data_IF_449739484592
#
_entry.id   IF_449739484592
#
_cell.length_a   1.000
_cell.length_b   1.000
_cell.length_c   1.000
_cell.angle_alpha   90.00
_cell.angle_beta   90.00
_cell.angle_gamma   90.00
#
_symmetry.space_group_name_H-M   'P 1'
#
loop_
_entity.id
_entity.type
_entity.pdbx_description
1 polymer ?
#
# COMPACT_ATOMS: atom_id res chain seq x y z
N UNK A 1 -7.92 -43.50 21.47
CA UNK A 1 -6.69 -43.40 20.87
C UNK A 1 -7.51 -41.80 20.25
N UNK A 2 -7.25 -40.45 20.69
CA UNK A 2 -7.87 -39.25 19.83
C UNK A 2 -6.31 -39.27 18.64
N UNK A 3 -7.36 -38.66 17.75
CA UNK A 3 -6.53 -38.57 16.36
C UNK A 3 -6.98 -37.21 16.72
N UNK A 4 -5.46 -36.18 16.97
CA UNK A 4 -5.11 -34.77 16.64
C UNK A 4 -5.72 -34.20 15.45
N UNK A 5 -6.44 -33.79 14.82
CA UNK A 5 -6.39 -32.52 13.79
C UNK A 5 -5.86 -31.53 13.66
N UNK A 6 -4.51 -31.58 13.21
CA UNK A 6 -3.47 -30.57 13.36
C UNK A 6 -4.54 -29.77 11.63
N UNK A 7 -5.22 -28.44 12.15
CA UNK A 7 -5.02 -27.69 11.11
C UNK A 7 -4.10 -26.98 9.96
N UNK A 8 -4.24 -27.50 8.66
CA UNK A 8 -2.86 -27.06 7.99
C UNK A 8 -4.27 -25.52 7.67
N UNK A 9 -3.39 -23.98 7.90
CA UNK A 9 -4.08 -23.24 6.84
C UNK A 9 -3.98 -23.42 5.55
N UNK A 10 -4.11 -23.76 4.61
CA UNK A 10 -3.82 -23.59 3.38
C UNK A 10 -3.99 -22.53 2.98
N UNK A 11 -3.09 -21.77 2.51
CA UNK A 11 -2.69 -20.10 2.21
C UNK A 11 -4.10 -20.58 0.59
N UNK A 12 -4.64 -19.58 0.17
CA UNK A 12 -5.17 -19.47 -1.24
C UNK A 12 -4.26 -19.47 -2.34
N UNK A 13 -4.44 -21.15 -2.96
CA UNK A 13 -3.74 -20.70 -4.29
C UNK A 13 -4.40 -19.52 -5.33
N UNK A 14 -3.45 -18.58 -5.23
CA UNK A 14 -4.32 -17.64 -6.19
C UNK A 14 -3.48 -18.49 -7.72
N UNK A 15 -4.37 -18.39 -8.37
CA UNK A 15 -4.39 -18.37 -9.78
C UNK A 15 -3.12 -18.12 -10.27
N UNK A 16 -2.20 -18.55 -11.35
CA UNK A 16 -1.23 -17.89 -11.84
C UNK A 16 -1.79 -17.59 -13.19
N UNK A 17 -2.20 -15.66 -12.89
CA UNK A 17 -1.76 -14.92 -13.53
C UNK A 17 -0.17 -14.69 -13.81
N UNK A 18 0.23 -15.23 -15.08
CA UNK A 18 1.79 -15.17 -15.31
C UNK A 18 2.66 -14.59 -14.11
N UNK A 19 2.67 -15.43 -13.43
CA UNK A 19 4.19 -14.93 -12.19
C UNK A 19 5.49 -14.40 -13.40
N UNK A 20 5.71 -12.88 -12.93
CA UNK A 20 6.87 -12.17 -13.69
C UNK A 20 7.71 -12.60 -13.32
N UNK A 21 8.71 -12.89 -14.11
CA UNK A 21 10.10 -13.28 -13.92
C UNK A 21 10.79 -13.22 -12.94
N UNK A 22 11.30 -13.84 -12.04
CA UNK A 22 11.96 -13.22 -10.93
C UNK A 22 13.24 -12.22 -11.18
N UNK A 23 13.53 -12.22 -12.50
CA UNK A 23 14.36 -10.75 -12.38
C UNK A 23 14.05 -9.88 -12.82
N UNK A 24 12.80 -9.70 -13.44
CA UNK A 24 11.82 -8.71 -13.78
C UNK A 24 11.66 -8.58 -12.19
N UNK A 25 11.05 -8.92 -11.60
CA UNK A 25 10.79 -8.69 -10.23
C UNK A 25 11.77 -7.72 -9.19
N UNK A 26 13.08 -8.67 -9.00
CA UNK A 26 14.29 -8.11 -8.27
C UNK A 26 14.58 -6.93 -9.48
N UNK A 27 14.73 -6.88 -10.33
CA UNK A 27 15.46 -5.41 -11.20
C UNK A 27 14.67 -4.43 -10.80
N UNK A 28 12.64 -4.26 -11.13
CA UNK A 28 12.16 -2.97 -10.97
C UNK A 28 12.50 -2.88 -9.49
N UNK A 29 12.20 -3.63 -8.26
CA UNK A 29 12.59 -2.94 -6.66
C UNK A 29 13.98 -2.62 -6.98
N UNK A 30 14.90 -2.85 -6.92
CA UNK A 30 16.43 -2.45 -7.26
C UNK A 30 16.69 -1.06 -7.91
N UNK A 31 15.46 -0.61 -8.73
CA UNK A 31 15.09 0.41 -9.70
C UNK A 31 14.59 1.54 -8.88
N UNK A 32 13.38 1.10 -7.95
CA UNK A 32 12.69 1.19 -7.32
C UNK A 32 13.71 2.32 -6.07
N UNK A 33 14.76 1.43 -5.44
CA UNK A 33 15.38 1.68 -4.42
C UNK A 33 15.92 2.50 -4.29
N UNK A 34 17.26 2.58 -5.75
CA UNK A 34 17.56 3.71 -6.74
C UNK A 34 17.25 4.89 -6.69
N UNK A 35 15.77 5.38 -6.47
CA UNK A 35 15.56 6.57 -6.69
C UNK A 35 14.69 7.05 -5.01
N UNK A 36 14.72 6.27 -3.98
CA UNK A 36 14.76 6.44 -2.93
C UNK A 36 15.78 6.54 -2.48
N UNK A 37 17.29 6.21 -2.93
CA UNK A 37 18.80 7.03 -2.82
C UNK A 37 19.14 8.10 -3.36
N UNK A 38 18.23 8.88 -4.21
CA UNK A 38 18.49 9.53 -5.27
C UNK A 38 19.47 9.14 -6.39
N UNK A 39 19.27 8.11 -6.72
CA UNK A 39 20.35 7.86 -7.79
C UNK A 39 19.19 7.58 -9.05
N UNK A 40 18.82 8.64 -9.19
CA UNK A 40 18.17 9.03 -10.69
C UNK A 40 18.59 8.76 -11.77
N UNK A 41 19.16 8.85 -12.36
CA UNK A 41 20.24 8.70 -13.65
C UNK A 41 20.11 7.08 -13.98
N UNK A 42 20.89 6.66 -12.73
CA UNK A 42 20.76 5.23 -12.74
C UNK A 42 19.30 4.28 -12.78
N UNK A 43 18.51 4.58 -11.69
CA UNK A 43 17.28 4.78 -12.09
C UNK A 43 16.47 5.18 -13.17
N UNK A 44 16.51 5.79 -13.87
CA UNK A 44 15.93 6.40 -14.88
C UNK A 44 16.33 5.28 -16.32
N UNK A 45 17.65 4.86 -16.59
CA UNK A 45 18.22 3.94 -17.09
C UNK A 45 17.96 2.75 -17.32
N UNK A 46 17.63 2.29 -16.02
CA UNK A 46 17.24 0.67 -15.60
C UNK A 46 15.69 1.08 -15.79
N UNK A 47 14.80 1.94 -15.51
CA UNK A 47 13.34 1.94 -16.28
C UNK A 47 13.35 1.81 -17.56
N UNK A 48 13.85 3.11 -17.75
CA UNK A 48 14.08 2.71 -19.77
C UNK A 48 13.91 1.08 -20.12
N UNK A 49 15.07 0.27 -19.63
CA UNK A 49 15.25 -0.91 -20.36
C UNK A 49 14.36 -1.95 -19.64
N UNK A 50 13.51 -1.70 -18.66
CA UNK A 50 12.53 -2.37 -17.99
C UNK A 50 11.37 -2.35 -18.94
N UNK A 51 10.97 -1.22 -19.31
CA UNK A 51 10.05 -0.85 -19.98
C UNK A 51 10.72 -1.50 -21.65
N UNK A 52 11.28 -1.66 -22.06
CA UNK A 52 11.84 -2.36 -23.00
C UNK A 52 11.82 -3.74 -23.06
N UNK A 53 11.56 -4.13 -22.02
CA UNK A 53 11.46 -6.31 -21.73
C UNK A 53 10.27 -6.43 -21.84
N UNK A 54 9.32 -7.61 -21.68
CA UNK A 54 8.24 -8.22 -21.44
C UNK A 54 7.93 -8.58 -19.81
N UNK A 55 8.76 -7.46 -19.18
CA UNK A 55 8.34 -7.23 -17.76
C UNK A 55 7.17 -6.76 -17.64
N UNK A 56 6.05 -7.06 -16.74
CA UNK A 56 4.97 -6.18 -16.79
C UNK A 56 5.55 -5.48 -15.01
N UNK A 57 5.27 -4.31 -15.10
CA UNK A 57 5.68 -3.47 -13.30
C UNK A 57 4.20 -3.08 -13.19
N UNK A 58 4.91 -2.94 -11.74
CA UNK A 58 4.07 -2.58 -10.83
C UNK A 58 3.80 -1.14 -10.91
N UNK A 59 2.61 -0.93 -10.52
CA UNK A 59 2.28 0.94 -10.93
C UNK A 59 3.05 1.80 -10.18
N UNK A 60 3.42 1.08 -8.69
CA UNK A 60 4.35 2.16 -7.88
C UNK A 60 5.95 1.92 -8.63
N UNK A 61 5.99 1.09 -8.90
CA UNK A 61 7.38 0.55 -9.84
C UNK A 61 7.63 2.06 -10.55
N UNK A 62 6.51 1.82 -11.46
CA UNK A 62 6.33 2.75 -12.97
C UNK A 62 6.25 4.23 -12.28
N UNK A 63 5.20 4.36 -11.14
CA UNK A 63 5.86 5.82 -10.99
C UNK A 63 6.65 6.26 -10.49
N UNK A 64 7.95 5.22 -10.18
CA UNK A 64 9.22 5.78 -9.12
C UNK A 64 9.58 5.89 -10.86
N UNK A 65 10.11 5.10 -11.49
CA UNK A 65 10.80 4.91 -12.59
C UNK A 65 10.80 6.45 -13.61
N UNK A 66 8.88 6.63 -13.69
CA UNK A 66 8.69 8.28 -14.38
C UNK A 66 9.52 9.19 -13.54
N UNK A 67 9.50 9.05 -12.28
CA UNK A 67 9.79 10.27 -11.02
C UNK A 67 11.07 10.59 -11.06
N UNK A 68 12.14 9.09 -11.75
CA UNK A 68 13.20 9.45 -11.90
C UNK A 68 13.67 9.97 -13.35
N UNK A 69 12.75 9.61 -14.67
CA UNK A 69 13.18 10.45 -15.70
C UNK A 69 13.12 11.96 -15.42
N UNK A 70 11.98 12.41 -14.93
CA UNK A 70 11.67 13.80 -14.33
C UNK A 70 13.06 14.50 -13.91
N UNK A 71 13.36 13.60 -12.76
CA UNK A 71 14.69 13.97 -12.11
C UNK A 71 15.86 14.56 -13.10
N UNK A 72 15.66 13.46 -13.44
CA UNK A 72 17.24 13.54 -14.72
C UNK A 72 16.99 14.56 -15.92
N UNK A 73 15.64 15.03 -15.81
CA UNK A 73 15.51 16.41 -16.72
C UNK A 73 15.17 15.68 -18.13
N UNK A 74 14.60 14.46 -18.31
CA UNK A 74 14.52 13.79 -19.59
C UNK A 74 12.45 13.99 -19.66
N UNK A 75 12.19 15.32 -19.48
CA UNK A 75 11.06 15.63 -19.27
C UNK A 75 9.96 15.48 -20.98
N UNK A 76 10.48 15.64 -22.04
CA UNK A 76 10.34 15.22 -23.43
C UNK A 76 9.77 13.32 -23.39
N UNK A 77 10.64 13.00 -22.88
CA UNK A 77 10.02 11.17 -22.94
C UNK A 77 9.03 10.78 -21.85
N UNK A 78 9.52 11.69 -20.49
CA UNK A 78 8.85 10.95 -19.61
C UNK A 78 7.13 11.43 -19.34
N UNK A 79 7.17 12.97 -20.24
CA UNK A 79 5.60 13.64 -20.22
C UNK A 79 4.19 12.70 -20.87
N UNK A 80 4.70 11.87 -22.41
CA UNK A 80 4.06 10.88 -23.18
C UNK A 80 3.67 9.86 -22.33
N UNK A 81 4.77 9.03 -21.58
CA UNK A 81 4.20 7.71 -20.63
C UNK A 81 3.45 8.36 -19.59
N UNK A 82 3.72 9.35 -18.87
CA UNK A 82 2.69 9.96 -17.91
C UNK A 82 1.12 9.69 -18.42
N UNK A 83 1.16 10.67 -19.78
CA UNK A 83 -0.12 11.18 -20.40
C UNK A 83 -0.88 9.76 -21.17
N UNK A 84 -0.20 8.85 -21.21
CA UNK A 84 -0.56 7.72 -21.86
C UNK A 84 -1.06 6.79 -21.08
N UNK A 85 -0.18 6.58 -19.82
CA UNK A 85 -0.32 5.98 -18.66
C UNK A 85 -1.85 5.39 -18.65
N UNK A 86 -1.98 4.34 -17.49
CA UNK A 86 -3.23 4.04 -17.43
C UNK A 86 -3.78 5.23 -16.01
N UNK A 87 -5.06 5.04 -15.92
CA UNK A 87 -5.69 5.65 -14.44
C UNK A 87 -4.92 5.41 -13.31
N UNK A 88 -4.83 4.41 -13.05
CA UNK A 88 -3.96 3.18 -12.25
C UNK A 88 -2.91 4.07 -11.95
N UNK A 89 -1.97 4.53 -12.73
CA UNK A 89 -0.31 4.68 -13.01
C UNK A 89 -0.53 6.08 -12.82
N UNK A 90 -1.31 6.61 -13.64
CA UNK A 90 -1.81 8.18 -12.95
C UNK A 90 -1.57 9.16 -12.07
N UNK A 91 -2.75 7.89 -11.30
CA UNK A 91 -3.18 8.23 -9.99
C UNK A 91 -1.73 7.43 -8.86
N UNK A 92 -1.07 6.72 -9.29
CA UNK A 92 -0.26 6.13 -8.17
C UNK A 92 1.14 7.23 -8.46
N UNK A 93 1.64 8.01 -9.58
CA UNK A 93 2.49 8.80 -9.68
C UNK A 93 1.49 9.88 -8.62
N UNK A 94 0.70 10.78 -8.84
CA UNK A 94 0.46 12.18 -8.07
C UNK A 94 0.11 11.53 -7.03
N UNK A 95 -0.43 10.58 -6.15
CA UNK A 95 -0.04 10.14 -4.96
C UNK A 95 1.45 9.98 -4.40
N UNK A 96 1.94 9.79 -4.85
CA UNK A 96 3.69 9.41 -4.73
C UNK A 96 4.15 11.23 -4.75
N UNK A 97 3.86 11.85 -5.84
CA UNK A 97 4.60 13.00 -5.95
C UNK A 97 3.88 14.46 -6.58
N UNK A 98 2.74 14.50 -6.50
CA UNK A 98 1.87 15.26 -7.12
C UNK A 98 2.05 16.77 -6.14
N UNK A 99 2.93 16.85 -5.04
CA UNK A 99 3.30 17.27 -4.20
C UNK A 99 4.32 18.31 -4.88
N UNK A 100 4.82 17.60 -6.00
CA UNK A 100 6.59 18.66 -6.98
C UNK A 100 6.03 18.55 -8.10
N UNK A 101 4.92 17.58 -8.43
CA UNK A 101 4.63 17.86 -9.64
C UNK A 101 3.36 18.09 -10.32
N UNK A 102 2.88 19.19 -9.05
CA UNK A 102 1.47 19.68 -9.19
C UNK A 102 0.72 20.02 -10.62
N UNK A 103 1.02 20.19 -11.48
CA UNK A 103 0.97 20.73 -13.02
C UNK A 103 0.19 19.77 -13.50
N UNK A 104 1.28 18.19 -13.37
CA UNK A 104 0.81 16.82 -13.93
C UNK A 104 -0.20 16.63 -13.37
N UNK A 105 -0.42 16.69 -12.12
CA UNK A 105 -1.39 15.81 -11.54
C UNK A 105 -2.97 16.79 -10.91
N UNK A 106 -3.12 18.07 -11.32
CA UNK A 106 -3.69 18.74 -11.45
C UNK A 106 -5.14 18.64 -12.09
N UNK A 107 -4.77 17.47 -13.30
CA UNK A 107 -5.38 17.31 -14.22
C UNK A 107 -6.45 15.64 -13.87
N UNK A 108 -6.09 15.15 -12.60
CA UNK A 108 -6.72 13.86 -11.76
C UNK A 108 -7.72 13.98 -11.47
N UNK A 109 -9.47 13.81 -12.00
CA UNK A 109 -10.51 13.40 -11.38
C UNK A 109 -10.30 12.46 -10.23
N UNK A 110 -11.72 13.13 -9.45
CA UNK A 110 -12.04 11.82 -8.75
C UNK A 110 -12.78 10.51 -9.62
N UNK A 111 -12.63 9.72 -9.24
CA UNK A 111 -13.35 8.61 -10.13
C UNK A 111 -15.06 8.67 -10.04
N UNK A 112 -15.30 8.22 -11.47
CA UNK A 112 -16.77 8.48 -11.05
C UNK A 112 -17.24 6.95 -10.60
N UNK A 113 -18.18 6.91 -9.60
CA UNK A 113 -18.48 6.17 -8.68
C UNK A 113 -20.54 5.65 -8.41
N UNK A 114 -20.46 4.50 -8.09
CA UNK A 114 -22.17 4.54 -8.10
C UNK A 114 -22.54 5.27 -6.96
N UNK A 115 -21.78 5.34 -5.82
CA UNK A 115 -22.14 5.91 -4.56
C UNK A 115 -21.13 7.22 -3.72
N UNK A 116 -20.82 8.20 -4.56
CA UNK A 116 -20.53 8.94 -4.04
C UNK A 116 -20.54 9.65 -2.41
N UNK A 117 -21.57 9.27 -2.15
CA UNK A 117 -21.26 9.89 -0.99
C UNK A 117 -20.88 8.69 0.57
N UNK A 118 -20.97 7.50 -0.05
CA UNK A 118 -20.62 6.68 0.59
C UNK A 118 -18.99 6.69 0.70
N UNK A 119 -18.57 6.91 -0.51
CA UNK A 119 -17.22 7.03 -1.03
C UNK A 119 -16.54 8.56 0.28
N UNK A 120 -17.53 9.52 0.17
CA UNK A 120 -16.94 10.50 0.94
C UNK A 120 -16.83 10.59 1.56
N UNK A 121 -17.87 9.43 2.58
CA UNK A 121 -17.93 9.10 4.20
C UNK A 121 -16.75 8.52 4.11
N UNK A 122 -16.59 7.81 3.97
CA UNK A 122 -15.17 6.58 3.79
C UNK A 122 -13.96 7.39 3.70
N UNK A 123 -13.73 8.36 2.82
CA UNK A 123 -12.61 9.19 2.73
C UNK A 123 -12.14 10.04 3.94
N UNK A 124 -13.45 10.90 4.62
CA UNK A 124 -13.41 11.56 5.71
C UNK A 124 -12.89 10.64 7.13
N UNK A 125 -13.00 9.24 6.94
CA UNK A 125 -12.16 8.93 8.17
C UNK A 125 -10.77 8.44 7.49
N UNK A 126 -10.42 8.00 6.37
CA UNK A 126 -9.38 8.05 5.94
C UNK A 126 -8.70 9.00 6.36
N UNK A 127 -8.85 10.14 5.53
CA UNK A 127 -8.11 11.46 6.07
C UNK A 127 -8.02 11.79 7.28
N UNK A 128 -8.80 11.39 8.02
CA UNK A 128 -8.76 11.67 9.55
C UNK A 128 -7.60 10.39 10.04
N UNK A 129 -7.92 9.35 10.21
CA UNK A 129 -6.64 8.26 9.67
C UNK A 129 -5.44 8.58 10.11
N UNK A 130 -5.27 8.53 9.00
CA UNK A 130 -3.76 9.40 7.94
C UNK A 130 -3.22 10.49 8.40
N UNK A 131 -3.82 11.43 8.98
CA UNK A 131 -3.56 13.08 9.45
C UNK A 131 -3.02 12.52 10.67
N UNK A 132 -3.60 12.36 11.70
CA UNK A 132 -3.37 11.72 12.97
C UNK A 132 -2.20 10.78 13.07
N UNK A 133 -2.04 9.75 11.68
CA UNK A 133 -0.63 9.41 11.80
C UNK A 133 0.89 10.16 11.47
N UNK A 134 0.54 11.48 10.60
CA UNK A 134 1.18 12.48 10.15
C UNK A 134 1.62 12.07 8.71
N UNK A 135 0.65 11.46 8.24
CA UNK A 135 1.01 10.52 7.01
C UNK A 135 0.38 11.79 5.79
N UNK A 136 1.61 11.95 4.81
CA UNK A 136 1.24 12.93 3.76
C UNK A 136 -0.01 12.66 3.00
N UNK A 137 -1.35 13.53 3.39
CA UNK A 137 -2.80 12.86 2.87
C UNK A 137 -3.20 14.15 1.78
N UNK A 138 -2.33 15.26 1.64
CA UNK A 138 -2.78 16.96 1.09
C UNK A 138 -3.40 16.48 -0.51
N UNK A 139 -2.79 15.63 -1.14
CA UNK A 139 -3.31 15.07 -2.86
C UNK A 139 -5.02 14.65 -2.26
N UNK A 140 -4.61 13.71 -1.47
CA UNK A 140 -6.82 13.51 -1.22
C UNK A 140 -7.33 14.51 -0.90
N UNK A 141 -6.74 15.59 0.12
CA UNK A 141 -7.39 16.29 0.53
C UNK A 141 -8.06 17.17 -0.68
N UNK A 142 -6.86 17.52 -1.82
CA UNK A 142 -7.05 18.56 -2.43
C UNK A 142 -8.08 18.10 -3.69
N UNK A 143 -7.74 17.00 -4.33
CA UNK A 143 -8.35 16.27 -5.55
C UNK A 143 -10.08 15.99 -4.60
N UNK A 144 -10.28 15.61 -3.16
CA UNK A 144 -12.19 15.96 -3.23
C UNK A 144 -12.27 17.44 -2.41
N UNK A 145 -11.98 18.28 -2.56
CA UNK A 145 -11.86 19.19 -1.76
C UNK A 145 -12.63 19.12 -0.48
N UNK A 146 -11.79 18.09 0.01
CA UNK A 146 -12.58 17.63 1.75
C UNK A 146 -11.96 19.01 2.62
N UNK A 147 -13.17 18.95 3.27
CA UNK A 147 -13.14 20.10 4.48
C UNK A 147 -12.55 19.46 5.63
N UNK A 148 -11.34 20.43 5.94
CA UNK A 148 -10.59 19.86 7.47
C UNK A 148 -10.61 20.67 8.73
N UNK A 149 -11.45 21.21 8.36
CA UNK A 149 -11.70 22.42 9.76
C UNK A 149 -12.04 21.05 10.84
N UNK A 150 -11.67 21.05 11.86
CA UNK A 150 -11.70 19.87 13.12
C UNK A 150 -10.86 19.24 13.04
N UNK A 151 -10.08 18.65 12.05
CA UNK A 151 -8.78 17.71 12.05
C UNK A 151 -7.79 17.93 12.96
N UNK A 152 -6.92 17.21 13.95
CA UNK A 152 -5.97 17.70 14.71
C UNK A 152 -4.86 16.55 15.09
N UNK A 153 -3.84 16.60 14.86
CA UNK A 153 -2.47 15.68 14.96
C UNK A 153 -3.11 15.34 16.51
N UNK A 154 -3.59 15.63 17.56
CA UNK A 154 -3.61 15.59 19.27
C UNK A 154 -4.71 14.02 19.52
N UNK A 155 -5.80 14.10 18.42
CA UNK A 155 -6.46 12.53 18.88
C UNK A 155 -6.41 11.64 18.19
N UNK A 156 -4.67 11.00 18.12
CA UNK A 156 -4.93 9.50 17.92
C UNK A 156 -5.12 8.46 18.07
N UNK A 157 -5.68 8.05 19.47
CA UNK A 157 -6.48 6.90 20.32
C UNK A 157 -7.69 7.14 19.77
N UNK A 158 -8.75 8.17 20.19
CA UNK A 158 -9.96 8.13 20.10
C UNK A 158 -10.37 8.17 18.28
N UNK A 159 -9.60 8.15 17.54
CA UNK A 159 -9.66 8.52 16.20
C UNK A 159 -10.16 7.14 15.70
N UNK A 160 -9.42 5.74 16.43
CA UNK A 160 -9.25 5.00 16.03
C UNK A 160 -10.37 3.83 15.97
N UNK A 161 -10.73 3.89 17.55
CA UNK A 161 -12.21 3.78 17.59
C UNK A 161 -13.94 3.79 17.25
N UNK A 162 -13.56 5.46 16.71
CA UNK A 162 -14.37 6.16 16.45
C UNK A 162 -14.92 5.70 14.58
N UNK A 163 -13.36 5.82 14.08
CA UNK A 163 -13.52 5.05 12.48
C UNK A 163 -13.90 4.05 12.39
N UNK A 164 -13.59 2.60 13.17
CA UNK A 164 -14.19 1.71 13.53
C UNK A 164 -15.37 1.66 13.48
N UNK A 165 -15.95 2.15 14.50
CA UNK A 165 -17.94 2.25 14.74
C UNK A 165 -18.77 2.94 13.25
N UNK A 166 -17.84 3.80 13.06
CA UNK A 166 -18.72 4.94 11.85
C UNK A 166 -18.38 3.56 10.90
N UNK A 167 -17.18 3.65 10.11
CA UNK A 167 -17.22 2.27 9.22
C UNK A 167 -17.86 1.44 9.02
N UNK A 168 -17.99 0.63 10.67
CA UNK A 168 -19.18 -0.74 10.90
C UNK A 168 -20.44 -0.10 10.67
N UNK A 169 -20.48 0.88 10.85
CA UNK A 169 -22.28 1.33 10.58
C UNK A 169 -22.42 1.55 9.14
N UNK A 170 -21.55 2.42 8.17
CA UNK A 170 -21.54 2.16 6.85
C UNK A 170 -21.73 1.20 6.23
N UNK A 171 -20.81 0.08 6.30
CA UNK A 171 -21.05 -1.10 5.66
C UNK A 171 -22.29 -1.92 6.00
N UNK A 172 -22.56 -1.69 7.48
CA UNK A 172 -24.23 -2.34 7.83
C UNK A 172 -25.41 -2.12 6.99
N UNK A 173 -24.74 -1.17 6.67
CA UNK A 173 -26.22 -0.17 5.95
C UNK A 173 -25.95 -0.28 4.32
N UNK A 174 -24.96 -0.48 4.21
CA UNK A 174 -24.29 -0.27 2.81
C UNK A 174 -24.36 -1.65 1.88
N UNK A 175 -24.02 -2.78 2.91
CA UNK A 175 -23.20 -3.54 2.14
C UNK A 175 -21.16 -3.16 2.34
N UNK A 176 -20.59 -4.50 2.11
CA UNK A 176 -19.27 -4.59 2.23
C UNK A 176 -18.67 -3.26 0.89
N UNK A 177 -18.23 -2.51 0.44
CA UNK A 177 -17.85 -1.46 -0.97
C UNK A 177 -17.21 -2.09 -1.49
N UNK A 178 -17.50 -1.48 -3.02
CA UNK A 178 -17.02 -2.31 -4.32
C UNK A 178 -16.30 -1.43 -4.50
N UNK A 179 -15.06 -1.46 -5.47
CA UNK A 179 -14.28 -0.40 -6.48
C UNK A 179 -15.31 0.59 -7.36
N UNK A 180 -16.35 -0.40 -7.68
CA UNK A 180 -17.57 0.68 -8.74
C UNK A 180 -18.19 1.42 -7.39
N UNK A 181 -18.45 1.57 -6.29
CA UNK A 181 -19.54 1.75 -5.60
C UNK A 181 -18.19 3.29 -4.44
N UNK A 182 -17.28 3.19 -4.66
CA UNK A 182 -16.56 3.66 -3.66
C UNK A 182 -15.15 4.24 -4.12
N UNK A 183 -14.87 3.95 -5.41
CA UNK A 183 -13.84 4.13 -6.06
C UNK A 183 -12.09 3.34 -5.37
N UNK A 184 -11.25 2.92 -5.82
CA UNK A 184 -10.00 2.75 -5.53
C UNK A 184 -9.74 3.82 -3.98
N UNK A 185 -9.71 5.22 -4.34
CA UNK A 185 -9.50 5.76 -2.85
C UNK A 185 -10.13 5.33 -1.63
N UNK A 186 -11.65 5.36 -1.85
CA UNK A 186 -12.67 4.60 -1.01
C UNK A 186 -12.47 3.05 -0.71
N UNK A 187 -12.07 2.75 -1.04
CA UNK A 187 -11.47 0.85 -0.78
C UNK A 187 -10.33 0.81 -0.05
N UNK A 188 -8.97 1.88 -0.50
CA UNK A 188 -8.24 2.24 0.31
C UNK A 188 -8.08 2.32 2.05
N UNK A 189 -9.74 3.57 1.58
CA UNK A 189 -9.88 4.15 2.98
C UNK A 189 -10.38 3.03 4.23
N UNK A 190 -11.41 1.97 3.54
CA UNK A 190 -11.86 0.64 3.89
C UNK A 190 -10.49 0.35 4.76
N UNK A 191 -9.83 -0.42 3.87
CA UNK A 191 -8.58 -0.82 4.48
C UNK A 191 -7.74 -0.41 5.43
N UNK A 192 -7.43 1.18 5.38
CA UNK A 192 -6.46 1.34 6.50
C UNK A 192 -7.34 1.14 8.11
N UNK A 193 -8.68 2.05 7.85
CA UNK A 193 -9.38 2.24 9.22
C UNK A 193 -9.58 0.39 9.66
N UNK A 194 -9.09 -0.52 9.07
CA UNK A 194 -9.96 -1.92 9.24
C UNK A 194 -8.35 -2.43 9.86
N UNK A 195 -7.61 -2.25 9.02
CA UNK A 195 -5.78 -2.48 9.74
C UNK A 195 -5.81 -1.92 10.89
N UNK A 196 -6.30 -0.72 11.13
CA UNK A 196 -5.83 -0.04 12.49
C UNK A 196 -7.34 -0.61 13.49
N UNK A 197 -8.18 -0.94 13.21
CA UNK A 197 -8.89 -1.81 14.30
C UNK A 197 -8.25 -2.66 15.81
N UNK A 198 -9.08 -2.51 16.70
CA UNK A 198 -8.86 -3.17 17.53
C UNK A 198 -10.00 -4.21 17.70
N UNK A 199 -10.85 -4.68 16.63
CA UNK A 199 -11.59 -5.92 16.77
C UNK A 199 -10.73 -6.81 15.67
N UNK A 200 -10.32 -7.51 16.73
CA UNK A 200 -9.62 -8.72 15.62
C UNK A 200 -11.31 -9.80 14.73
N UNK A 201 -12.07 -9.67 15.57
CA UNK A 201 -12.99 -10.60 14.19
C UNK A 201 -13.79 -10.31 12.90
N UNK A 202 -13.77 -8.34 13.32
CA UNK A 202 -14.26 -7.92 12.71
C UNK A 202 -12.66 -7.89 11.29
N UNK A 203 -11.64 -7.59 11.33
CA UNK A 203 -10.63 -8.05 11.14
C UNK A 203 -10.80 -8.85 10.36
N UNK A 204 -11.14 -10.26 10.87
CA UNK A 204 -11.23 -11.62 9.99
C UNK A 204 -12.03 -11.65 9.08
N UNK A 205 -13.27 -11.02 9.24
CA UNK A 205 -14.14 -11.01 8.39
C UNK A 205 -14.22 -9.97 7.18
N UNK A 206 -13.48 -8.83 7.02
CA UNK A 206 -12.75 -8.20 6.25
C UNK A 206 -12.11 -8.54 5.38
N UNK A 207 -11.09 -9.81 6.21
CA UNK A 207 -10.12 -10.37 5.35
C UNK A 207 -10.59 -11.69 4.35
N UNK A 208 -11.06 -12.48 4.94
CA UNK A 208 -12.32 -12.98 4.19
C UNK A 208 -12.90 -12.55 2.74
N UNK A 209 -13.45 -11.31 2.84
CA UNK A 209 -13.85 -10.58 2.07
C UNK A 209 -12.77 -9.79 1.22
N UNK A 210 -11.61 -9.64 1.53
CA UNK A 210 -10.57 -9.36 0.53
C UNK A 210 -9.92 -10.75 -0.37
N UNK A 211 -9.92 -11.75 0.51
CA UNK A 211 -9.97 -13.50 -0.44
C UNK A 211 -10.87 -13.43 -1.57
N UNK A 212 -11.94 -13.01 -1.70
CA UNK A 212 -13.25 -13.22 -3.00
C UNK A 212 -12.67 -11.91 -3.79
N UNK A 213 -12.20 -11.17 -3.02
CA UNK A 213 -11.67 -9.94 -4.31
C UNK A 213 -10.38 -9.53 -5.01
N UNK A 214 -9.66 -10.61 -4.63
CA UNK A 214 -8.59 -11.16 -4.56
C UNK A 214 -8.60 -12.05 -5.88
N UNK A 215 -9.29 -12.79 -5.76
CA UNK A 215 -9.85 -13.80 -6.90
C UNK A 215 -10.35 -13.07 -8.03
N UNK A 216 -11.45 -11.98 -7.56
CA UNK A 216 -11.92 -11.06 -9.43
C UNK A 216 -11.19 -10.24 -9.59
N UNK A 217 -10.10 -10.11 -8.45
CA UNK A 217 -8.73 -8.73 -8.78
C UNK A 217 -9.52 -7.17 -8.59
N UNK A 218 -10.02 -7.48 -8.01
CA UNK A 218 -10.51 -5.97 -7.32
C UNK A 218 -10.15 -5.50 -6.17
N UNK A 219 -8.77 -6.15 -5.45
CA UNK A 219 -8.58 -5.13 -4.69
C UNK A 219 -6.75 -5.87 -4.68
N UNK A 220 -6.07 -4.47 -4.65
CA UNK A 220 -4.35 -4.99 -3.85
C UNK A 220 -4.17 -6.10 -3.17
N UNK A 221 -3.10 -6.87 -3.77
CA UNK A 221 -2.97 -8.02 -3.44
C UNK A 221 -1.97 -7.58 -1.58
N UNK A 222 -1.31 -6.66 -2.21
CA UNK A 222 -0.57 -6.30 -0.27
C UNK A 222 -1.80 -5.50 0.26
N UNK A 223 -2.78 -5.89 0.23
CA UNK A 223 -3.48 -5.21 1.44
C UNK A 223 -4.06 -6.25 2.32
N UNK A 224 -4.14 -7.68 1.72
CA UNK A 224 -4.71 -8.60 2.01
C UNK A 224 -3.45 -9.10 2.87
N UNK A 225 -1.84 -9.29 2.16
CA UNK A 225 -0.76 -9.73 2.81
C UNK A 225 -0.44 -9.23 4.58
N UNK A 226 -0.78 -7.80 4.35
CA UNK A 226 -0.76 -6.18 5.40
C UNK A 226 -1.89 -6.95 6.90
N UNK A 227 -2.95 -7.48 5.81
CA UNK A 227 -4.35 -7.50 7.03
C UNK A 227 -4.08 -8.67 7.80
N UNK A 228 -3.78 -9.94 6.65
CA UNK A 228 -3.11 -11.54 7.12
C UNK A 228 -2.16 -11.13 8.32
N UNK A 229 -1.19 -10.92 8.02
CA UNK A 229 0.22 -11.23 8.95
C UNK A 229 -0.10 -10.63 10.56
N UNK A 230 -1.09 -9.11 10.16
CA UNK A 230 -1.78 -8.33 11.58
C UNK A 230 -2.38 -9.38 12.31
N UNK A 231 -3.29 -9.99 11.67
CA UNK A 231 -4.22 -11.40 12.16
C UNK A 231 -3.53 -11.94 12.82
N UNK A 232 -2.43 -12.87 12.21
CA UNK A 232 -1.73 -13.78 12.45
C UNK A 232 -1.03 -13.64 14.29
N UNK A 233 -0.42 -12.55 14.12
CA UNK A 233 0.65 -11.72 15.32
C UNK A 233 -0.09 -11.88 16.43
N UNK A 234 -1.63 -11.22 16.04
CA UNK A 234 -2.55 -10.94 17.36
C UNK A 234 -2.79 -12.34 17.73
N UNK A 235 -2.85 -13.32 16.81
CA UNK A 235 -3.12 -14.60 17.36
C UNK A 235 -2.16 -15.29 18.15
N UNK A 236 -1.03 -14.74 17.98
CA UNK A 236 0.13 -15.73 18.42
C UNK A 236 0.79 -16.60 17.42
N UNK A 237 0.72 -16.16 16.22
CA UNK A 237 0.98 -17.33 14.83
C UNK A 237 2.42 -16.40 14.17
N UNK A 238 2.64 -17.11 13.23
CA UNK A 238 3.53 -16.68 12.53
C UNK A 238 3.33 -15.92 11.44
N UNK A 239 3.84 -15.01 10.47
CA UNK A 239 3.38 -14.22 9.38
C UNK A 239 3.67 -15.19 8.33
N UNK A 240 3.26 -14.42 7.39
CA UNK A 240 2.90 -15.34 6.00
C UNK A 240 4.27 -14.62 5.06
N UNK A 241 4.01 -12.93 4.83
CA UNK A 241 4.38 -11.92 4.13
C UNK A 241 5.55 -11.18 4.88
N UNK A 242 5.91 -11.58 6.10
CA UNK A 242 6.73 -10.48 6.83
C UNK A 242 6.79 -9.04 6.86
N UNK A 243 5.07 -8.67 7.06
CA UNK A 243 4.72 -7.32 6.47
C UNK A 243 4.99 -6.46 7.83
N UNK A 244 5.00 -7.38 9.42
CA UNK A 244 4.93 -6.56 10.48
C UNK A 244 6.36 -6.70 11.13
N UNK A 245 6.75 -5.44 11.54
CA UNK A 245 8.23 -5.24 12.31
C UNK A 245 7.59 -5.60 13.83
N UNK A 246 8.82 -6.12 14.59
CA UNK A 246 8.56 -6.25 16.05
C UNK A 246 9.23 -5.22 16.66
N UNK A 247 10.64 -4.85 16.11
CA UNK A 247 11.50 -3.67 16.80
C UNK A 247 12.70 -3.07 15.49
N UNK A 248 13.03 -1.69 15.37
CA UNK A 248 14.22 -1.27 14.60
C UNK A 248 15.16 -0.89 15.15
N UNK A 249 16.20 -1.62 14.99
CA UNK A 249 17.46 -1.26 15.25
C UNK A 249 18.29 -0.48 14.63
N UNK A 250 18.25 1.03 14.86
CA UNK A 250 18.90 1.93 14.14
C UNK A 250 20.06 1.87 13.88
N UNK A 251 21.20 1.65 15.27
CA UNK A 251 22.27 1.42 15.67
C UNK A 251 23.08 0.73 14.90
N UNK A 252 22.70 -0.52 14.15
CA UNK A 252 23.40 -1.36 13.49
C UNK A 252 22.55 -1.92 12.05
N UNK A 253 21.45 -0.92 11.52
CA UNK A 253 20.05 -0.69 10.64
C UNK A 253 19.94 -2.33 10.32
N UNK A 254 19.29 -3.28 11.25
CA UNK A 254 18.87 -4.05 11.74
C UNK A 254 17.26 -3.86 11.73
N UNK A 255 16.17 -4.54 10.97
CA UNK A 255 15.00 -4.92 11.43
C UNK A 255 14.71 -6.27 12.09
N UNK A 256 13.96 -6.20 13.03
CA UNK A 256 13.86 -7.75 14.12
C UNK A 256 11.98 -7.54 13.47
N UNK A 257 11.59 -8.96 12.97
CA UNK A 257 10.24 -9.18 12.35
C UNK A 257 9.95 -10.30 13.20
N UNK A 258 7.87 -9.89 13.83
CA UNK A 258 7.77 -11.23 14.07
C UNK A 258 7.79 -12.40 13.74
N UNK A 259 7.92 -13.95 14.09
CA UNK A 259 8.00 -14.51 13.86
C UNK A 259 7.41 -15.11 11.88
N UNK A 260 8.38 -15.39 11.24
CA UNK A 260 7.81 -15.39 9.75
C UNK A 260 7.81 -16.83 9.70
N UNK A 261 6.66 -17.44 8.94
CA UNK A 261 6.48 -18.57 8.91
C UNK A 261 7.05 -19.29 7.49
N UNK A 262 8.28 -20.42 7.11
CA UNK A 262 9.36 -20.68 6.01
C UNK A 262 9.85 -18.82 5.72
N UNK A 263 10.65 -18.43 6.10
CA UNK A 263 11.57 -17.32 6.12
C UNK A 263 12.36 -17.85 4.42
N UNK A 264 12.87 -18.71 4.56
CA UNK A 264 13.46 -19.63 3.33
C UNK A 264 12.78 -19.02 1.90
N UNK A 265 11.30 -19.25 2.15
CA UNK A 265 10.24 -19.18 0.38
C UNK A 265 9.71 -17.55 0.43
N UNK A 266 10.48 -16.92 1.60
CA UNK A 266 9.24 -15.45 1.55
C UNK A 266 9.09 -14.49 0.49
N UNK A 267 10.20 -14.45 0.03
CA UNK A 267 10.27 -13.90 -1.21
C UNK A 267 9.59 -14.27 -2.86
N UNK A 268 9.32 -15.51 -2.79
CA UNK A 268 8.01 -16.32 -3.23
C UNK A 268 7.31 -15.72 -3.23
N UNK A 269 6.72 -16.03 -1.66
CA UNK A 269 5.04 -15.43 -1.36
C UNK A 269 4.92 -13.75 -1.42
N UNK A 270 6.51 -12.99 -1.50
CA UNK A 270 6.10 -11.78 -1.54
C UNK A 270 5.90 -11.28 -3.13
N UNK A 271 6.56 -11.61 -3.94
CA UNK A 271 6.97 -11.37 -4.92
C UNK A 271 4.91 -11.98 -5.80
N UNK A 272 4.51 -12.81 -5.42
CA UNK A 272 3.44 -13.61 -5.99
C UNK A 272 1.77 -12.55 -5.13
N UNK A 273 2.47 -11.86 -4.27
CA UNK A 273 1.56 -10.78 -3.69
C UNK A 273 1.72 -9.15 -4.09
N UNK A 274 2.72 -8.89 -4.84
CA UNK A 274 3.18 -7.60 -5.65
C UNK A 274 3.62 -6.61 -4.57
N UNK A 275 4.47 -7.58 -3.62
CA UNK A 275 5.43 -7.00 -3.12
C UNK A 275 6.83 -7.26 -2.96
N UNK A 276 7.63 -6.30 -2.50
CA UNK A 276 9.03 -6.02 -2.70
C UNK A 276 9.62 -7.28 -2.04
N UNK A 277 10.82 -7.72 -2.73
CA UNK A 277 11.77 -8.71 -1.94
C UNK A 277 11.82 -8.19 -0.20
N UNK A 278 12.26 -8.85 0.68
CA UNK A 278 12.15 -8.56 2.38
C UNK A 278 13.45 -8.05 2.71
N UNK A 279 14.40 -7.98 1.99
CA UNK A 279 15.76 -7.49 2.17
C UNK A 279 15.46 -5.62 1.58
N UNK A 280 14.62 -5.60 0.14
CA UNK A 280 14.17 -3.93 0.20
C UNK A 280 13.35 -3.62 1.30
N UNK A 281 12.72 -4.12 1.52
CA UNK A 281 11.55 -3.44 2.88
C UNK A 281 11.87 -3.44 4.04
N UNK A 282 13.11 -4.19 4.70
CA UNK A 282 14.38 -3.65 5.29
C UNK A 282 14.56 -2.14 5.53
N UNK A 283 15.46 -2.01 3.74
CA UNK A 283 15.91 -0.74 3.88
C UNK A 283 14.85 0.33 4.02
N UNK A 284 13.73 -0.26 3.32
CA UNK A 284 12.38 1.16 3.65
C UNK A 284 12.15 1.63 4.67
N UNK A 285 11.78 0.43 4.98
CA UNK A 285 11.58 0.46 6.75
C UNK A 285 12.51 1.38 7.56
N UNK A 286 13.60 1.09 7.49
CA UNK A 286 14.56 2.11 8.23
C UNK A 286 14.82 3.53 7.74
N UNK A 287 14.42 3.82 6.44
CA UNK A 287 15.00 4.53 6.09
C UNK A 287 13.63 5.58 6.30
N UNK A 288 12.01 5.58 6.19
CA UNK A 288 11.41 5.83 6.93
C UNK A 288 11.20 6.14 8.14
N UNK A 289 11.67 5.28 8.86
CA UNK A 289 11.65 5.78 10.40
C UNK A 289 13.05 6.70 10.87
N UNK A 290 13.80 6.53 10.26
CA UNK A 290 14.98 7.33 10.20
C UNK A 290 15.19 8.74 10.40
N UNK A 291 13.93 9.37 9.32
CA UNK A 291 13.97 10.51 10.15
C UNK A 291 12.96 10.95 10.69
N UNK A 292 12.78 10.15 11.38
CA UNK A 292 11.09 10.46 12.51
C UNK A 292 11.99 10.56 13.63
N UNK A 293 13.23 9.67 13.79
CA UNK A 293 14.37 9.60 14.93
C UNK A 293 15.22 10.98 14.54
N UNK A 294 15.48 11.67 14.19
CA UNK A 294 16.46 12.82 14.01
C UNK A 294 15.24 13.86 14.25
N UNK A 295 13.93 13.94 14.09
CA UNK A 295 13.58 15.02 14.36
C UNK A 295 12.54 15.27 15.68
N UNK A 296 13.45 13.76 16.90
CA UNK A 296 13.20 13.84 17.66
C UNK A 296 14.64 14.39 19.13
N UNK A 297 15.12 14.34 18.21
CA UNK A 297 16.79 14.79 18.81
C UNK A 297 17.06 16.55 18.50
N UNK A 298 15.62 17.08 17.62
CA UNK A 298 16.36 18.63 17.54
C UNK A 298 15.03 19.51 18.54
#
# INVERSE_FOLDING_TARGET
MLFLYGCKSDSPKLIPSQTMPTDCWYRQWEMFFKVENSFYEEASTEFVKLTETDCLLNPKVFSNGLFAMLKSGKENEANPLFSNGSEEDKRAFCFAYGKEYDKLCSEIKPEIVSKPYLRDSILRLYVRDQYSRGGDIRQLIERYNMDTTGLSMLLYRDSDHENEEHLKKLITTNGFPTANQVGKDGMDGVFYIVQHSSDINWQKSVLAKYEELLNDGSTDKSMYAYLSDRINIKLGNAQLYGTQVKNLHFENNEVEFFPIEDSIRIDERRMAFDLEPLEFYKKLILKAYSGRFNDVKK
#
